data_IF_389757779577
#
_entry.id   IF_389757779577
#
_cell.length_a   1.000
_cell.length_b   1.000
_cell.length_c   1.000
_cell.angle_alpha   90.00
_cell.angle_beta   90.00
_cell.angle_gamma   90.00
#
_symmetry.space_group_name_H-M   'P 1'
#
loop_
_entity.id
_entity.type
_entity.pdbx_description
1 polymer ?
#
# COMPACT_ATOMS: atom_id res chain seq x y z
N UNK A 1 23.87 -0.68 5.00
CA UNK A 1 23.02 -0.16 3.50
C UNK A 1 21.87 -1.29 3.90
N UNK A 2 21.29 -2.19 4.87
CA UNK A 2 20.79 -3.10 4.54
C UNK A 2 18.88 -2.57 5.04
N UNK A 3 19.09 -1.54 5.98
CA UNK A 3 17.72 -1.38 6.08
C UNK A 3 16.78 -0.65 4.88
N UNK A 4 16.93 -0.19 4.20
CA UNK A 4 15.62 0.16 3.53
C UNK A 4 15.10 -0.93 2.68
N UNK A 5 15.84 -1.89 2.15
CA UNK A 5 15.44 -2.98 1.50
C UNK A 5 14.93 -3.86 2.11
N UNK A 6 14.72 -4.16 3.80
CA UNK A 6 14.04 -4.70 4.44
C UNK A 6 12.32 -4.17 4.76
N UNK A 7 11.94 -2.68 4.73
CA UNK A 7 10.81 -1.99 5.03
C UNK A 7 9.86 -2.63 3.98
N UNK A 8 9.63 -2.58 2.71
CA UNK A 8 8.58 -3.26 1.73
C UNK A 8 9.10 -4.89 1.75
N UNK A 9 10.22 -5.24 1.90
CA UNK A 9 9.98 -7.32 2.51
C UNK A 9 9.33 -7.26 3.49
N UNK A 10 9.42 -6.67 4.61
CA UNK A 10 8.29 -7.21 5.94
C UNK A 10 7.09 -6.45 5.45
N UNK A 11 6.87 -5.96 4.88
CA UNK A 11 5.48 -5.46 4.59
C UNK A 11 4.67 -6.17 3.22
N UNK A 12 5.62 -6.89 2.26
CA UNK A 12 5.27 -7.77 1.72
C UNK A 12 4.92 -9.15 2.35
N UNK A 13 5.76 -9.44 3.23
CA UNK A 13 5.58 -10.94 4.01
C UNK A 13 4.20 -10.57 5.00
N UNK A 14 4.03 -9.36 4.89
CA UNK A 14 2.80 -8.80 6.16
C UNK A 14 1.50 -9.04 5.53
N UNK A 15 1.51 -8.39 4.31
CA UNK A 15 0.73 -8.99 3.12
C UNK A 15 -0.04 -10.64 2.53
N UNK A 16 1.15 -11.13 2.70
CA UNK A 16 1.06 -12.82 2.47
C UNK A 16 0.53 -13.67 3.68
N UNK A 17 1.02 -12.67 4.84
CA UNK A 17 0.45 -13.20 6.05
C UNK A 17 -0.75 -13.12 6.43
N UNK A 18 -1.26 -11.87 5.93
CA UNK A 18 -2.94 -11.53 5.88
C UNK A 18 -3.69 -11.86 4.80
N UNK A 19 -3.23 -13.12 3.70
CA UNK A 19 -4.01 -13.67 2.88
C UNK A 19 -4.03 -13.02 1.30
N UNK A 20 -3.17 -12.36 1.27
CA UNK A 20 -3.55 -11.09 0.30
C UNK A 20 -2.64 -11.06 -0.88
N UNK A 21 -1.77 -11.78 -0.49
CA UNK A 21 -0.65 -11.82 -1.58
C UNK A 21 -0.61 -13.46 -0.98
N UNK A 22 -0.13 -14.07 -2.60
CA UNK A 22 -0.07 -15.44 -2.75
C UNK A 22 1.62 -15.61 -2.20
N UNK A 23 1.76 -16.62 -1.89
CA UNK A 23 3.49 -17.03 -1.22
C UNK A 23 4.35 -17.12 -2.62
N UNK A 24 3.91 -17.84 -3.61
CA UNK A 24 4.22 -17.40 -4.75
C UNK A 24 4.17 -16.41 -5.74
N UNK A 25 3.68 -15.24 -5.25
CA UNK A 25 3.90 -13.51 -5.72
C UNK A 25 4.91 -13.74 -6.22
N UNK A 26 5.29 -12.50 -7.08
CA UNK A 26 6.33 -11.88 -7.57
C UNK A 26 6.83 -10.92 -6.47
N UNK A 27 5.99 -10.37 -5.94
CA UNK A 27 6.85 -9.21 -4.92
C UNK A 27 7.53 -10.21 -3.41
N UNK A 28 7.22 -11.44 -3.80
CA UNK A 28 8.05 -12.24 -2.31
C UNK A 28 9.61 -12.90 -3.37
N UNK A 29 9.39 -12.79 -4.40
CA UNK A 29 10.55 -13.46 -5.06
C UNK A 29 11.73 -12.33 -4.65
N UNK A 30 12.78 -13.39 -4.17
CA UNK A 30 14.50 -12.93 -3.43
C UNK A 30 15.03 -11.96 -4.95
N UNK A 31 14.53 -11.67 -6.32
CA UNK A 31 14.93 -10.54 -6.84
C UNK A 31 13.90 -9.56 -7.09
N UNK A 32 12.93 -9.50 -6.56
CA UNK A 32 11.80 -8.56 -6.28
C UNK A 32 12.36 -7.45 -6.19
N UNK A 33 11.50 -6.10 -6.02
CA UNK A 33 12.50 -5.00 -6.24
C UNK A 33 11.25 -4.18 -5.44
N UNK A 34 11.11 -3.19 -4.84
CA UNK A 34 10.17 -1.98 -4.23
C UNK A 34 9.42 -1.92 -4.73
N UNK A 35 9.45 -1.76 -6.69
CA UNK A 35 8.58 -1.30 -7.67
C UNK A 35 7.63 -2.63 -7.74
N UNK A 36 7.89 -3.50 -7.40
CA UNK A 36 7.51 -4.80 -7.80
C UNK A 36 6.31 -4.36 -6.97
N UNK A 37 6.14 -4.55 -5.99
CA UNK A 37 5.48 -4.22 -4.27
C UNK A 37 4.25 -3.19 -5.05
N UNK A 38 5.22 -1.87 -4.90
CA UNK A 38 4.32 -0.60 -5.44
C UNK A 38 3.38 -0.86 -6.27
N UNK A 39 3.80 -1.54 -7.36
CA UNK A 39 2.90 -1.66 -8.77
C UNK A 39 1.76 -2.80 -8.20
N UNK A 40 1.79 -3.35 -7.60
CA UNK A 40 0.83 -4.63 -6.73
C UNK A 40 -0.40 -3.54 -5.77
N UNK A 41 0.08 -2.71 -5.62
CA UNK A 41 -0.75 -1.62 -4.54
C UNK A 41 -1.41 -0.70 -5.55
N UNK A 42 -1.19 -0.20 -6.92
CA UNK A 42 -1.28 0.94 -7.08
C UNK A 42 -2.91 0.62 -7.50
N UNK A 43 -3.42 -0.11 -7.85
CA UNK A 43 -4.44 -0.17 -8.33
C UNK A 43 -6.01 -0.45 -7.24
N UNK A 44 -5.52 -0.25 -6.35
CA UNK A 44 -5.90 0.17 -4.53
C UNK A 44 -6.79 -1.21 -4.27
N UNK A 45 -6.35 -2.11 -4.90
CA UNK A 45 -7.26 -3.38 -4.73
C UNK A 45 -7.06 -4.49 -3.71
N UNK A 46 -5.71 -4.72 -3.75
CA UNK A 46 -4.75 -5.32 -3.05
C UNK A 46 -5.43 -4.66 -1.47
N UNK A 47 -4.82 -3.71 -1.49
CA UNK A 47 -4.75 -2.97 0.24
C UNK A 47 -5.98 -2.73 0.94
N UNK A 48 -7.60 -2.90 -0.47
CA UNK A 48 -8.76 -3.05 -0.17
C UNK A 48 -9.63 -3.99 0.48
N UNK A 49 -8.47 -5.41 -0.46
CA UNK A 49 -8.95 -6.80 -0.06
C UNK A 49 -8.15 -6.94 0.93
N UNK A 50 -7.13 -6.08 1.69
CA UNK A 50 -6.72 -6.48 2.91
C UNK A 50 -7.55 -5.86 4.23
N UNK A 51 -8.01 -5.04 4.28
CA UNK A 51 -8.74 -4.42 4.98
C UNK A 51 -10.09 -5.14 4.91
N UNK A 52 -10.95 -5.99 4.33
CA UNK A 52 -11.77 -6.91 4.04
C UNK A 52 -11.37 -8.42 4.69
N UNK A 53 -10.04 -8.86 4.60
CA UNK A 53 -9.51 -9.88 5.30
C UNK A 53 -9.01 -9.69 6.43
N UNK A 54 -8.83 -8.72 7.15
CA UNK A 54 -8.64 -8.06 8.29
C UNK A 54 -9.89 -7.89 9.29
N UNK A 55 -10.90 -7.36 9.08
CA UNK A 55 -11.94 -7.51 9.27
C UNK A 55 -13.33 -7.42 7.85
N UNK A 56 -14.22 -8.11 7.35
CA UNK A 56 -14.93 -7.86 6.53
C UNK A 56 -15.95 -6.94 6.89
N UNK A 57 -16.69 -6.18 8.30
CA UNK A 57 -17.24 -5.82 8.23
C UNK A 57 -16.86 -4.13 8.06
N UNK A 58 -15.58 -3.86 8.07
CA UNK A 58 -14.46 -2.22 7.80
C UNK A 58 -14.61 -1.92 6.54
N UNK A 59 -15.36 -2.55 5.49
CA UNK A 59 -15.51 -2.54 4.08
C UNK A 59 -16.51 -2.81 3.03
N UNK A 60 -16.80 -2.16 2.27
CA UNK A 60 -18.50 -2.88 1.35
C UNK A 60 -17.27 -2.80 0.02
N UNK A 61 -17.15 -4.69 -0.10
CA UNK A 61 -16.33 -4.79 -1.08
C UNK A 61 -17.32 -4.30 -2.47
N UNK A 62 -18.46 -4.30 -2.72
CA UNK A 62 -19.11 -4.11 -3.05
C UNK A 62 -18.99 -2.25 -4.20
N UNK A 63 -18.28 -1.29 -3.22
CA UNK A 63 -17.79 -0.05 -3.70
C UNK A 63 -15.87 0.03 -4.72
N UNK A 64 -15.60 -1.39 -3.98
CA UNK A 64 -14.60 -1.75 -4.35
C UNK A 64 -13.74 -1.96 -5.76
N UNK A 65 -13.73 -1.61 -6.66
CA UNK A 65 -13.43 -1.98 -8.07
C UNK A 65 -12.17 -3.25 -8.71
N UNK A 66 -12.66 -4.37 -8.73
CA UNK A 66 -11.78 -5.73 -8.55
C UNK A 66 -11.46 -5.43 -9.54
N UNK A 67 -11.81 -4.95 -10.84
CA UNK A 67 -10.69 -4.69 -12.24
C UNK A 67 -10.78 -3.22 -12.74
N UNK A 68 -10.28 -2.26 -12.17
CA UNK A 68 -9.91 -0.99 -12.90
C UNK A 68 -9.41 -0.71 -14.32
N UNK A 69 -8.88 -1.74 -14.61
CA UNK A 69 -7.97 -1.80 -15.86
C UNK A 69 -7.10 -0.64 -16.06
N UNK A 70 -6.25 -0.29 -14.34
CA UNK A 70 -5.51 0.93 -14.58
C UNK A 70 -5.94 1.99 -15.24
N UNK A 71 -7.35 2.04 -14.85
CA UNK A 71 -7.91 3.55 -15.26
C UNK A 71 -8.03 4.41 -13.90
N UNK A 72 -7.13 5.81 -13.90
CA UNK A 72 -6.76 6.46 -12.80
C UNK A 72 -7.83 6.77 -11.66
N UNK A 73 -9.13 7.27 -12.23
CA UNK A 73 -10.06 7.52 -11.75
C UNK A 73 -10.65 6.23 -10.86
N UNK A 74 -10.91 5.02 -11.28
CA UNK A 74 -10.92 4.01 -10.51
C UNK A 74 -9.85 2.94 -9.30
N UNK A 75 -9.12 3.57 -10.24
CA UNK A 75 -7.84 3.01 -9.03
C UNK A 75 -7.67 4.20 -7.63
N UNK A 76 -7.79 5.62 -7.79
CA UNK A 76 -7.86 6.18 -7.16
C UNK A 76 -8.78 6.03 -6.36
N UNK A 77 -10.50 6.10 -6.60
CA UNK A 77 -10.96 5.73 -5.81
C UNK A 77 -10.87 4.39 -5.02
N UNK A 78 -10.42 3.98 -5.47
CA UNK A 78 -10.05 2.23 -4.39
C UNK A 78 -9.25 2.41 -3.47
N UNK A 79 -8.12 3.38 -3.70
CA UNK A 79 -6.96 4.01 -2.67
C UNK A 79 -8.02 4.80 -1.88
N UNK A 80 -8.84 6.35 -2.23
CA UNK A 80 -9.81 6.62 -1.44
C UNK A 80 -10.36 5.82 -0.43
N UNK A 81 -10.77 4.73 -0.69
CA UNK A 81 -11.64 4.13 0.29
C UNK A 81 -10.86 3.10 1.06
N UNK A 82 -9.64 2.98 0.94
CA UNK A 82 -8.65 1.99 1.97
C UNK A 82 -8.52 3.68 2.99
N UNK A 83 -7.97 4.68 2.21
CA UNK A 83 -7.43 5.80 3.12
C UNK A 83 -8.48 5.87 4.32
N UNK A 84 -9.62 6.27 4.10
CA UNK A 84 -11.06 6.60 4.57
C UNK A 84 -11.46 5.18 6.05
N UNK A 85 -11.30 3.96 5.34
CA UNK A 85 -11.52 2.87 6.19
C UNK A 85 -10.30 2.78 7.68
N UNK A 86 -9.05 3.43 6.73
CA UNK A 86 -7.82 3.27 7.99
C UNK A 86 -8.17 4.43 8.93
N UNK A 87 -8.57 5.39 8.37
CA UNK A 87 -9.05 6.82 8.98
C UNK A 87 -10.29 6.45 10.52
N UNK A 88 -11.78 5.96 9.75
CA UNK A 88 -12.57 5.78 10.53
C UNK A 88 -13.15 4.57 11.11
N UNK A 89 -12.34 3.83 10.67
CA UNK A 89 -12.80 2.17 11.61
C UNK A 89 -11.39 1.86 12.23
N UNK A 90 -10.40 1.84 11.71
CA UNK A 90 -8.58 1.82 12.24
C UNK A 90 -8.15 2.72 13.30
N UNK A 91 -8.63 3.79 13.35
CA UNK A 91 -8.48 4.97 14.22
C UNK A 91 -6.89 5.38 13.66
N UNK A 92 -6.70 5.61 12.35
CA UNK A 92 -4.95 5.77 11.75
C UNK A 92 -5.25 7.30 12.17
N UNK A 93 -4.46 7.73 12.53
CA UNK A 93 -4.34 9.36 12.77
C UNK A 93 -3.87 9.92 11.20
N UNK A 94 -4.89 11.38 10.90
CA UNK A 94 -4.75 11.52 9.69
C UNK A 94 -3.07 12.18 9.34
N UNK A 95 -2.13 12.60 9.88
CA UNK A 95 -0.62 12.43 10.13
C UNK A 95 -0.05 11.19 9.77
N UNK A 96 -0.45 10.00 10.31
CA UNK A 96 -0.21 8.91 9.26
C UNK A 96 -0.55 8.26 8.50
N UNK A 97 -1.59 8.44 7.57
CA UNK A 97 -2.30 8.58 6.28
C UNK A 97 -1.53 9.13 4.98
N UNK A 98 -1.38 8.46 4.05
CA UNK A 98 -0.39 8.97 2.56
C UNK A 98 -1.75 9.19 2.06
N UNK A 99 -1.46 10.25 0.90
CA UNK A 99 -2.70 10.98 -0.45
C UNK A 99 -2.54 9.79 -1.19
N UNK A 100 -3.53 9.53 -2.19
CA UNK A 100 -3.77 8.91 -3.03
C UNK A 100 -2.92 8.76 -4.49
N UNK A 101 -2.34 10.24 -4.49
CA UNK A 101 -1.54 9.96 -5.63
C UNK A 101 -0.11 10.00 -5.07
N UNK A 102 0.68 9.85 -3.51
CA UNK A 102 1.61 8.52 -3.20
C UNK A 102 1.80 7.73 -3.61
N UNK A 103 0.47 7.05 -3.70
CA UNK A 103 0.59 5.40 -4.58
C UNK A 103 0.07 5.35 -5.62
N UNK A 104 0.01 6.39 -6.38
CA UNK A 104 -0.76 5.91 -7.63
C UNK A 104 0.39 6.55 -8.46
N UNK A 105 1.06 7.36 -8.27
CA UNK A 105 2.28 8.50 -8.96
C UNK A 105 3.28 7.68 -8.58
N UNK A 106 3.46 6.89 -7.57
CA UNK A 106 4.67 6.51 -6.77
C UNK A 106 5.90 7.61 -6.18
N UNK A 107 4.73 8.78 -5.81
CA UNK A 107 4.95 10.16 -5.04
C UNK A 107 6.17 9.73 -4.12
N UNK A 108 5.53 9.15 -2.78
CA UNK A 108 5.89 9.05 -2.06
C UNK A 108 5.43 7.38 -1.11
N UNK A 109 6.33 6.47 -1.54
CA UNK A 109 6.28 5.05 -0.89
C UNK A 109 6.66 4.96 0.21
N UNK A 110 7.39 5.57 0.98
CA UNK A 110 7.05 5.64 2.36
C UNK A 110 6.01 5.77 3.05
N UNK A 111 5.92 6.52 2.65
CA UNK A 111 4.68 7.04 3.27
C UNK A 111 3.31 5.96 2.87
N UNK A 112 3.24 5.23 2.21
CA UNK A 112 1.93 3.98 1.99
C UNK A 112 2.81 2.99 2.84
N UNK A 113 4.15 2.88 2.79
CA UNK A 113 4.52 1.67 4.35
C UNK A 113 4.22 1.77 5.49
N UNK A 114 4.19 3.38 5.89
CA UNK A 114 4.36 3.87 7.30
C UNK A 114 2.68 3.90 7.50
N UNK A 115 1.47 4.10 6.57
CA UNK A 115 0.41 3.70 7.07
C UNK A 115 -0.01 2.29 7.20
N UNK A 116 0.55 1.12 6.69
CA UNK A 116 0.54 0.15 6.32
C UNK A 116 1.35 -0.44 7.91
N UNK A 117 2.46 0.02 8.27
CA UNK A 117 2.44 -0.38 9.29
C UNK A 117 1.42 -0.14 10.50
N UNK A 118 1.41 1.36 10.42
CA UNK A 118 -0.02 1.87 11.66
C UNK A 118 -1.31 1.23 11.46
N UNK A 119 -1.69 0.38 10.15
CA UNK A 119 -2.63 -0.36 10.31
C UNK A 119 -2.39 -2.11 10.77
N UNK A 120 -1.44 -2.47 10.36
CA UNK A 120 -0.65 -3.65 11.03
C UNK A 120 -0.39 -3.58 12.58
N UNK A 121 -0.18 -2.50 13.35
CA UNK A 121 -0.39 -2.85 14.74
C UNK A 121 -1.53 -2.13 15.36
N UNK A 122 -2.54 -1.71 14.64
CA UNK A 122 -4.08 -1.48 15.08
C UNK A 122 -4.36 -2.44 16.47
N UNK A 123 -4.58 -1.79 17.19
CA UNK A 123 -5.36 -2.92 18.27
C UNK A 123 -6.44 -3.92 17.48
N UNK A 124 -7.44 -3.76 16.66
CA UNK A 124 -8.37 -4.10 16.14
C UNK A 124 -7.63 -5.45 15.05
N UNK A 125 -6.87 -5.28 14.64
CA UNK A 125 -5.89 -6.41 13.74
C UNK A 125 -5.24 -6.81 14.61
N UNK A 126 -4.42 -6.60 15.78
CA UNK A 126 -3.88 -7.36 16.68
C UNK A 126 -4.67 -8.53 17.26
N UNK A 127 -6.13 -8.11 18.05
CA UNK A 127 -7.06 -8.91 18.40
C UNK A 127 -8.16 -9.71 17.14
N UNK A 128 -8.08 -9.44 16.19
CA UNK A 128 -8.73 -10.21 15.41
C UNK A 128 -7.94 -11.18 14.31
N UNK A 129 -7.05 -11.47 13.82
CA UNK A 129 -5.96 -11.90 13.92
C UNK A 129 -4.70 -11.68 14.40
N UNK A 130 -4.32 -12.98 15.58
CA UNK A 130 -3.00 -12.87 15.90
C UNK A 130 -1.76 -13.07 15.31
N UNK A 131 -1.77 -12.14 14.81
CA UNK A 131 -0.61 -11.53 13.13
C UNK A 131 0.04 -10.50 13.73
N UNK A 132 1.28 -11.06 13.92
CA UNK A 132 2.52 -10.01 14.11
C UNK A 132 2.70 -8.76 13.30
N UNK A 133 2.31 -7.95 13.75
CA UNK A 133 2.26 -6.33 12.89
C UNK A 133 3.65 -6.67 12.82
N UNK A 134 3.74 -5.20 11.33
CA UNK A 134 5.22 -5.02 10.81
C UNK A 134 5.90 -3.26 11.65
N UNK A 135 7.01 -3.06 12.33
CA UNK A 135 7.22 -2.02 12.23
C UNK A 135 8.30 -1.31 11.11
N UNK A 136 8.04 -0.40 11.11
CA UNK A 136 9.00 0.48 10.24
C UNK A 136 9.59 1.43 10.81
N UNK A 137 11.06 1.68 10.78
CA UNK A 137 12.09 2.49 11.41
C UNK A 137 11.54 3.91 9.96
N UNK A 138 11.63 5.12 10.64
CA UNK A 138 11.88 6.12 9.91
C UNK A 138 13.24 6.05 9.15
N UNK A 139 13.10 6.50 7.94
CA UNK A 139 14.48 6.31 7.09
C UNK A 139 15.12 7.65 8.19
N UNK A 140 16.65 7.73 8.43
CA UNK A 140 17.66 8.06 9.36
C UNK A 140 18.44 8.80 8.51
N UNK A 141 18.41 8.92 7.24
CA UNK A 141 19.25 9.47 5.99
C UNK A 141 18.37 9.99 5.04
N UNK A 142 18.80 11.22 4.70
CA UNK A 142 18.63 11.80 3.20
C UNK A 142 18.77 10.90 1.72
N UNK A 143 19.30 9.96 1.72
CA UNK A 143 19.42 9.20 1.15
C UNK A 143 18.67 7.54 0.90
N UNK A 144 17.95 7.05 2.34
CA UNK A 144 16.89 6.48 2.22
C UNK A 144 15.57 7.07 2.44
N UNK A 145 15.15 8.20 2.39
CA UNK A 145 14.37 9.07 1.79
C UNK A 145 14.12 8.83 0.20
N UNK A 146 15.43 9.63 -0.47
CA UNK A 146 15.69 9.85 -1.66
C UNK A 146 14.83 8.45 -2.54
N UNK A 147 15.17 7.09 -1.92
CA UNK A 147 14.89 5.69 -2.28
C UNK A 147 13.56 5.30 -3.12
N UNK A 148 12.46 5.79 -1.60
CA UNK A 148 11.04 5.75 -1.48
C UNK A 148 10.80 6.89 -2.47
N UNK A 149 10.93 7.96 -2.18
CA UNK A 149 10.61 8.98 -3.36
C UNK A 149 10.54 9.10 -5.21
N UNK A 150 11.84 8.31 -5.13
CA UNK A 150 12.76 7.91 -6.38
C UNK A 150 11.75 7.15 -7.54
N UNK A 151 10.80 6.27 -7.08
CA UNK A 151 10.71 5.41 -7.55
C UNK A 151 9.44 5.95 -8.95
N UNK A 152 8.98 7.03 -8.38
CA UNK A 152 8.20 7.75 -9.95
C UNK A 152 9.31 8.14 -11.17
N UNK A 153 10.17 8.28 -11.11
CA UNK A 153 11.82 8.75 -11.79
C UNK A 153 11.85 7.06 -12.96
N UNK A 154 11.41 6.03 -11.73
CA UNK A 154 11.31 4.27 -12.82
C UNK A 154 10.41 3.63 -13.51
N UNK A 155 9.30 4.63 -13.33
CA UNK A 155 7.56 4.46 -14.01
C UNK A 155 7.42 5.51 -15.11
N UNK A 156 7.28 5.14 -16.33
CA UNK A 156 7.08 5.30 -17.63
C UNK A 156 5.64 6.37 -16.90
N UNK A 157 5.21 7.85 -17.04
CA UNK A 157 4.64 8.93 -16.76
C UNK A 157 3.42 8.36 -17.53
N UNK A 158 2.31 8.10 -17.26
CA UNK A 158 0.87 8.28 -18.32
C UNK A 158 0.74 8.77 -19.00
N UNK A 159 0.93 8.85 -20.62
CA UNK A 159 0.61 10.67 -21.64
C UNK A 159 -1.08 10.99 -20.44
N UNK A 160 -0.99 12.13 -20.68
CA UNK A 160 -2.06 13.01 -20.00
C UNK A 160 -3.15 12.72 -20.99
N UNK A 161 -4.00 12.09 -20.42
CA UNK A 161 -5.44 11.94 -21.51
C UNK A 161 -5.30 13.25 -22.25
N UNK A 162 -5.16 12.64 -23.57
CA UNK A 162 -5.74 13.44 -24.70
C UNK A 162 -7.30 14.06 -24.58
N UNK A 163 -7.62 15.17 -23.73
CA UNK A 163 -9.09 15.64 -23.91
C UNK A 163 -9.44 15.44 -25.28
N UNK A 164 -10.50 14.79 -25.88
CA UNK A 164 -10.92 14.73 -26.99
C UNK A 164 -11.84 16.00 -26.90
N UNK A 165 -11.95 17.18 -27.55
CA UNK A 165 -12.23 18.28 -27.85
C UNK A 165 -12.90 17.85 -29.39
#
# INVERSE_FOLDING_TARGET
MADADNLWRECASWLTRCGVLREDHKANWPDASMSDLALTLRDGVVICNLLNNLDPDCIDMKEVNQKPQLAQFLCIRNIKTFIQVCRNYFDIAEHDLFEPSMLFDFGDFFKVLHTLSKLSQSPKVLRTRNLKGFSINPPRTLSQENIYKSLNTNFPQLPPRREIM
#
